data_IF_844104027748
#
_entry.id   IF_844104027748
#
_cell.length_a   1.000
_cell.length_b   1.000
_cell.length_c   1.000
_cell.angle_alpha   90.00
_cell.angle_beta   90.00
_cell.angle_gamma   90.00
#
_symmetry.space_group_name_H-M   'P 1'
#
loop_
_entity.id
_entity.type
_entity.pdbx_description
1 polymer ?
#
# COMPACT_ATOMS: atom_id res chain seq x y z
N UNK A 1 17.20 9.83 -19.80
CA UNK A 1 16.01 10.23 -19.24
C UNK A 1 16.66 9.94 -18.06
N UNK A 2 16.12 11.21 -16.84
CA UNK A 2 16.52 11.16 -15.18
C UNK A 2 15.10 10.71 -14.70
N UNK A 3 15.90 10.78 -13.56
CA UNK A 3 15.09 10.37 -12.35
C UNK A 3 15.49 11.47 -11.37
N UNK A 4 14.30 11.98 -10.59
CA UNK A 4 15.03 12.95 -9.73
C UNK A 4 14.17 12.40 -8.02
N UNK A 5 15.34 12.32 -7.04
CA UNK A 5 15.81 10.87 -5.91
C UNK A 5 16.27 12.11 -5.14
N UNK A 6 15.19 13.29 -4.53
CA UNK A 6 15.18 14.42 -4.01
C UNK A 6 16.21 15.44 -4.26
N UNK A 7 17.20 16.17 -3.61
CA UNK A 7 18.07 17.26 -4.13
C UNK A 7 19.32 16.38 -5.24
N UNK A 8 18.73 15.29 -5.60
CA UNK A 8 19.35 14.55 -6.65
C UNK A 8 19.08 14.08 -8.31
N UNK A 9 19.85 14.85 -9.29
CA UNK A 9 19.28 13.85 -10.59
C UNK A 9 20.20 12.84 -10.99
N UNK A 10 19.57 11.72 -11.00
CA UNK A 10 20.10 10.26 -11.51
C UNK A 10 19.54 9.98 -12.94
N UNK A 11 20.67 9.37 -13.59
CA UNK A 11 20.56 9.03 -14.91
C UNK A 11 19.78 7.53 -14.85
N UNK A 12 18.29 7.51 -15.57
CA UNK A 12 17.90 6.37 -16.05
C UNK A 12 19.14 5.37 -16.31
N UNK A 13 18.78 4.01 -15.61
CA UNK A 13 19.76 2.79 -15.84
C UNK A 13 19.59 2.04 -17.15
N UNK A 14 20.33 1.46 -18.29
CA UNK A 14 19.82 1.08 -19.52
C UNK A 14 18.71 -0.27 -19.34
N UNK A 15 18.27 0.10 -20.11
CA UNK A 15 16.46 -0.46 -19.96
C UNK A 15 15.82 -0.15 -19.63
N UNK A 16 15.72 1.02 -18.67
CA UNK A 16 15.04 1.10 -17.35
C UNK A 16 13.52 2.10 -17.74
N UNK A 17 13.87 2.46 -19.04
CA UNK A 17 12.69 3.66 -19.99
C UNK A 17 11.56 2.70 -20.48
N UNK A 18 11.90 1.10 -21.25
CA UNK A 18 10.81 0.49 -21.66
C UNK A 18 10.46 -0.13 -20.15
N UNK A 19 11.71 -0.59 -19.13
CA UNK A 19 10.84 -1.15 -18.01
C UNK A 19 9.64 -0.15 -17.19
N UNK A 20 9.81 0.98 -16.86
CA UNK A 20 8.90 1.85 -16.23
C UNK A 20 7.79 2.00 -16.92
N UNK A 21 7.88 2.48 -18.81
CA UNK A 21 6.47 2.20 -19.38
C UNK A 21 5.91 1.13 -19.26
N UNK A 22 6.64 -0.22 -19.09
CA UNK A 22 5.68 -1.41 -19.11
C UNK A 22 4.84 -1.31 -17.68
N UNK A 23 5.58 -1.30 -16.48
CA UNK A 23 5.21 -1.37 -15.34
C UNK A 23 3.85 -0.48 -15.13
N UNK A 24 3.67 1.04 -16.51
CA UNK A 24 2.65 1.52 -16.32
C UNK A 24 0.97 0.95 -17.29
N UNK A 25 1.63 0.34 -18.57
CA UNK A 25 0.84 -0.24 -19.12
C UNK A 25 0.53 -1.64 -18.80
N UNK A 26 1.75 -2.10 -17.62
CA UNK A 26 0.59 -3.33 -17.15
C UNK A 26 -0.76 -2.83 -15.94
N UNK A 27 -0.63 -1.83 -15.59
CA UNK A 27 -1.81 -0.97 -14.71
C UNK A 27 -2.55 -0.40 -15.32
N UNK A 28 -2.65 -0.22 -16.65
CA UNK A 28 -3.71 0.01 -17.48
C UNK A 28 -3.84 1.41 -18.09
N UNK A 29 -2.36 1.36 -18.50
CA UNK A 29 -2.11 2.51 -19.28
C UNK A 29 -2.11 2.19 -20.93
N UNK A 30 -2.57 2.96 -21.60
CA UNK A 30 -3.02 2.54 -23.03
C UNK A 30 -1.39 3.09 -24.09
N UNK A 31 -0.77 3.66 -23.25
CA UNK A 31 0.63 3.83 -24.18
C UNK A 31 1.59 4.67 -23.16
N UNK A 32 2.87 5.39 -23.74
CA UNK A 32 3.79 5.73 -23.53
C UNK A 32 4.19 7.30 -23.69
N UNK A 33 3.87 8.09 -22.87
CA UNK A 33 4.19 9.65 -23.23
C UNK A 33 5.14 10.63 -22.60
N UNK A 34 6.14 10.92 -22.84
CA UNK A 34 7.51 11.71 -22.07
C UNK A 34 7.52 13.07 -22.63
N UNK A 35 6.69 13.80 -20.82
CA UNK A 35 7.70 15.52 -20.71
C UNK A 35 9.36 15.25 -21.13
N UNK A 36 9.35 15.23 -21.62
CA UNK A 36 9.18 16.11 -23.29
C UNK A 36 10.21 15.68 -24.63
N UNK A 37 9.63 16.47 -25.53
CA UNK A 37 10.28 15.65 -27.26
C UNK A 37 11.71 15.76 -27.01
N UNK A 38 12.27 16.95 -26.71
CA UNK A 38 13.25 17.39 -26.60
C UNK A 38 14.02 17.89 -25.58
N UNK A 39 14.90 17.76 -25.03
CA UNK A 39 15.59 18.90 -23.63
C UNK A 39 15.93 19.99 -24.19
N UNK A 40 15.39 20.45 -23.43
CA UNK A 40 15.26 22.86 -23.16
C UNK A 40 16.68 22.60 -23.13
N UNK A 41 17.55 23.79 -23.80
CA UNK A 41 18.40 25.01 -23.85
C UNK A 41 18.61 25.34 -22.74
N UNK A 42 17.67 25.48 -22.17
CA UNK A 42 17.51 26.79 -21.09
C UNK A 42 16.11 27.30 -20.58
N UNK A 43 15.69 28.23 -19.47
CA UNK A 43 14.90 27.87 -18.83
C UNK A 43 14.83 27.06 -17.38
N UNK A 44 13.80 27.13 -16.73
CA UNK A 44 13.95 26.56 -14.98
C UNK A 44 14.08 25.09 -15.53
N UNK A 45 13.54 24.27 -16.82
CA UNK A 45 13.44 23.38 -16.42
C UNK A 45 14.73 22.28 -17.63
N UNK A 46 15.89 23.35 -17.49
CA UNK A 46 17.06 22.87 -18.93
C UNK A 46 17.38 21.93 -18.59
N UNK A 47 17.62 20.81 -17.20
CA UNK A 47 18.35 19.80 -17.22
C UNK A 47 17.07 19.02 -17.07
N UNK A 48 16.06 19.03 -17.35
CA UNK A 48 14.73 17.91 -17.63
C UNK A 48 15.30 17.47 -18.49
N UNK A 49 15.00 15.70 -19.00
CA UNK A 49 15.56 15.12 -19.66
C UNK A 49 14.64 14.96 -20.77
N UNK A 50 14.84 15.01 -22.23
CA UNK A 50 13.65 15.20 -23.27
C UNK A 50 14.30 13.79 -24.18
N UNK A 51 13.17 13.11 -24.72
CA UNK A 51 13.43 11.94 -25.95
C UNK A 51 14.72 12.07 -26.52
N UNK A 52 14.74 13.26 -26.92
CA UNK A 52 16.26 14.11 -27.36
C UNK A 52 16.98 14.75 -26.89
N UNK A 53 18.11 14.19 -26.08
CA UNK A 53 18.63 14.80 -24.80
C UNK A 53 19.58 15.97 -25.70
N UNK A 54 20.35 16.69 -24.82
CA UNK A 54 21.20 17.53 -25.39
C UNK A 54 22.29 17.10 -26.24
N UNK A 55 22.75 15.95 -26.32
CA UNK A 55 23.61 15.10 -26.80
C UNK A 55 22.76 14.82 -28.53
N UNK A 56 21.38 14.96 -28.34
CA UNK A 56 20.72 14.30 -29.78
C UNK A 56 20.56 13.57 -29.69
N UNK A 57 20.13 12.95 -31.14
CA UNK A 57 19.62 11.97 -31.23
C UNK A 57 20.68 10.75 -31.50
N UNK A 58 22.09 10.72 -31.61
CA UNK A 58 23.29 9.73 -31.08
C UNK A 58 22.85 9.73 -30.14
N UNK A 59 22.28 9.22 -29.20
CA UNK A 59 22.70 8.72 -27.86
C UNK A 59 21.73 7.71 -27.67
N UNK A 60 21.94 6.76 -26.45
CA UNK A 60 21.50 5.20 -25.79
C UNK A 60 20.29 6.10 -25.13
N UNK A 61 19.77 7.12 -24.72
CA UNK A 61 18.45 7.47 -24.55
C UNK A 61 17.42 7.32 -25.83
N UNK A 62 17.82 8.36 -26.76
CA UNK A 62 16.45 8.60 -28.02
C UNK A 62 16.68 7.11 -28.68
N UNK A 63 18.01 6.08 -28.82
CA UNK A 63 17.47 4.82 -29.06
C UNK A 63 16.41 3.82 -28.39
N UNK A 64 17.04 3.57 -26.88
CA UNK A 64 15.65 2.88 -26.05
C UNK A 64 14.29 3.73 -26.25
N UNK A 65 14.47 4.82 -26.51
CA UNK A 65 13.06 5.67 -27.01
C UNK A 65 12.29 5.19 -28.17
N UNK A 66 13.41 4.84 -29.59
CA UNK A 66 12.88 4.25 -30.57
C UNK A 66 12.17 2.61 -30.33
N UNK A 67 13.01 2.07 -29.64
CA UNK A 67 13.23 0.62 -29.70
C UNK A 67 11.32 0.34 -28.85
N UNK A 68 11.13 1.44 -27.84
CA UNK A 68 10.25 1.63 -27.20
C UNK A 68 8.80 1.79 -28.18
N UNK A 69 9.28 2.82 -28.73
CA UNK A 69 8.44 3.01 -30.23
C UNK A 69 7.98 1.98 -30.75
N UNK A 70 9.21 0.95 -31.01
CA UNK A 70 9.10 -0.44 -31.94
C UNK A 70 7.94 -1.28 -31.43
N UNK A 71 8.58 -1.36 -29.92
CA UNK A 71 7.43 -2.49 -28.63
C UNK A 71 6.16 -2.15 -28.42
N UNK A 72 6.04 -0.92 -28.40
CA UNK A 72 4.29 -0.66 -28.35
C UNK A 72 3.19 -1.19 -29.19
N UNK A 73 3.30 -1.13 -30.31
CA UNK A 73 2.15 -2.13 -31.31
C UNK A 73 2.32 -3.51 -31.14
N UNK A 74 3.24 -3.71 -30.81
CA UNK A 74 3.07 -5.51 -30.67
C UNK A 74 2.41 -5.62 -29.01
N UNK A 75 1.85 -4.61 -28.45
CA UNK A 75 1.02 -4.68 -27.04
C UNK A 75 -0.36 -4.33 -27.46
N UNK A 76 -1.00 -4.13 -28.62
CA UNK A 76 -2.22 -3.56 -29.03
C UNK A 76 -2.89 -4.36 -28.36
N UNK A 77 -3.14 -5.62 -28.31
CA UNK A 77 -4.04 -6.61 -27.40
C UNK A 77 -4.19 -6.47 -25.82
N UNK A 78 -2.85 -6.69 -25.31
CA UNK A 78 -3.03 -6.73 -24.20
C UNK A 78 -3.07 -5.42 -23.48
N UNK A 79 -3.32 -4.05 -23.65
CA UNK A 79 -3.80 -3.08 -23.48
C UNK A 79 -5.53 -2.61 -23.44
N UNK A 80 -5.83 -3.47 -24.16
CA UNK A 80 -6.83 -3.92 -24.20
C UNK A 80 -8.23 -4.21 -23.14
N UNK A 81 -7.01 -5.30 -22.47
CA UNK A 81 -7.16 -6.31 -21.91
C UNK A 81 -7.73 -5.47 -20.02
N UNK A 82 -8.33 -5.87 -19.48
CA UNK A 82 -9.00 -5.04 -17.72
C UNK A 82 -7.67 -5.28 -17.37
N UNK A 83 -7.73 -4.63 -15.93
CA UNK A 83 -6.62 -5.02 -15.64
C UNK A 83 -7.36 -5.68 -14.04
N UNK A 84 -6.34 -7.10 -14.01
CA UNK A 84 -7.15 -7.79 -12.45
C UNK A 84 -6.38 -6.97 -10.94
N UNK A 85 -7.58 -6.81 -10.30
CA UNK A 85 -7.02 -6.27 -9.30
C UNK A 85 -7.75 -7.44 -8.01
N UNK A 86 -7.22 -7.56 -6.78
CA UNK A 86 -7.51 -8.29 -6.00
C UNK A 86 -7.87 -7.65 -4.71
N UNK A 87 -7.68 -6.33 -4.52
CA UNK A 87 -7.46 -5.67 -3.11
C UNK A 87 -7.94 -4.02 -3.66
N UNK A 88 -8.18 -3.52 -2.98
CA UNK A 88 -8.75 -2.09 -2.95
C UNK A 88 -8.12 -1.28 -1.85
N UNK A 89 -7.48 0.05 -2.02
CA UNK A 89 -7.02 1.28 -1.22
C UNK A 89 -8.29 2.21 -1.34
N UNK A 90 -8.40 2.17 -0.21
CA UNK A 90 -9.90 3.52 0.16
C UNK A 90 -8.99 4.45 -0.20
N UNK A 91 -9.56 5.90 -1.07
CA UNK A 91 -8.86 6.91 -1.65
C UNK A 91 -9.94 7.68 -1.42
N UNK A 92 -10.11 8.96 -0.61
CA UNK A 92 -10.99 10.41 -0.53
C UNK A 92 -9.85 11.40 -0.60
N UNK A 93 -10.50 12.52 -1.72
CA UNK A 93 -9.55 13.82 -1.26
C UNK A 93 -10.37 14.68 -0.20
N UNK A 94 -11.63 14.26 0.26
CA UNK A 94 -12.35 15.20 1.15
C UNK A 94 -11.61 14.68 2.93
N UNK A 95 -11.13 13.41 3.03
CA UNK A 95 -10.58 13.37 3.71
C UNK A 95 -9.23 13.57 4.22
N UNK A 96 -8.47 13.75 2.65
CA UNK A 96 -7.62 14.29 2.26
C UNK A 96 -6.65 15.51 3.03
N UNK A 97 -7.78 16.43 2.22
CA UNK A 97 -7.96 17.74 2.94
C UNK A 97 -8.39 18.27 4.43
N UNK A 98 -9.17 17.41 4.72
CA UNK A 98 -9.47 17.43 6.20
C UNK A 98 -7.98 16.81 7.36
N UNK A 99 -6.87 16.28 6.68
CA UNK A 99 -6.31 16.14 7.31
C UNK A 99 -4.99 17.28 7.46
N UNK A 100 -5.57 18.14 6.41
CA UNK A 100 -4.31 19.36 6.40
C UNK A 100 -5.27 20.84 7.11
N UNK A 101 -5.77 20.38 8.31
CA UNK A 101 -6.75 21.16 9.34
C UNK A 101 -5.35 21.30 10.38
N UNK A 102 -5.50 22.27 11.06
CA UNK A 102 -4.77 22.45 12.28
C UNK A 102 -5.61 21.71 12.98
N UNK A 103 -4.94 21.77 14.27
CA UNK A 103 -5.28 21.40 15.85
C UNK A 103 -5.98 19.66 15.53
N UNK A 104 -5.88 18.58 14.84
CA UNK A 104 -5.59 17.09 14.74
C UNK A 104 -4.80 17.21 15.99
N UNK A 105 -4.82 15.61 16.54
CA UNK A 105 -4.43 15.18 17.49
C UNK A 105 -2.43 15.26 17.62
N UNK A 106 -2.39 15.04 16.13
CA UNK A 106 -0.97 15.40 15.67
C UNK A 106 -0.50 15.64 14.34
N UNK A 107 0.12 16.94 14.43
CA UNK A 107 0.60 17.71 12.93
C UNK A 107 0.95 16.92 11.80
N UNK A 108 1.65 15.88 12.32
CA UNK A 108 2.53 14.58 11.53
C UNK A 108 1.02 13.51 10.65
N UNK A 109 0.33 13.64 11.03
CA UNK A 109 -0.88 13.12 10.37
C UNK A 109 -0.81 13.23 8.82
N UNK A 110 -0.69 12.08 8.31
CA UNK A 110 -0.89 12.70 6.40
C UNK A 110 -1.58 11.26 5.92
N UNK A 111 -2.84 11.31 5.41
CA UNK A 111 -3.30 10.42 4.77
C UNK A 111 -2.65 9.74 3.55
N UNK A 112 -1.67 11.08 2.72
CA UNK A 112 -1.57 10.35 1.40
C UNK A 112 -0.03 9.38 1.79
N UNK A 113 0.80 9.49 3.05
CA UNK A 113 1.59 8.57 3.51
C UNK A 113 1.00 6.83 3.88
N UNK A 114 -0.21 7.55 4.75
CA UNK A 114 -0.94 5.77 5.06
C UNK A 114 -1.08 4.92 3.71
N UNK A 115 -1.50 5.57 2.89
CA UNK A 115 -2.06 5.35 1.68
C UNK A 115 -0.78 5.09 0.85
N UNK A 116 0.23 5.79 1.11
CA UNK A 116 1.22 4.76 0.12
C UNK A 116 2.21 4.18 0.99
N UNK A 117 1.63 3.74 2.13
CA UNK A 117 2.64 2.49 2.58
C UNK A 117 1.79 1.63 2.12
N UNK A 118 -0.09 1.53 2.70
CA UNK A 118 -0.55 0.24 2.08
C UNK A 118 -0.19 -0.13 0.72
N UNK A 119 -0.20 0.62 -0.25
CA UNK A 119 0.37 0.23 -1.31
C UNK A 119 1.56 0.00 -1.57
N UNK A 120 2.66 0.52 -1.13
CA UNK A 120 3.85 0.01 -1.11
C UNK A 120 4.13 -1.26 -0.57
N UNK A 121 3.50 -2.19 0.33
CA UNK A 121 3.05 -2.98 1.12
C UNK A 121 2.74 -3.96 -0.54
N UNK A 122 1.55 -3.57 -0.40
CA UNK A 122 0.84 -5.06 -1.67
C UNK A 122 1.49 -4.70 -2.79
N UNK A 123 2.19 -3.96 -3.75
CA UNK A 123 3.14 -3.79 -4.43
C UNK A 123 4.41 -4.57 -4.59
N UNK A 124 5.05 -4.36 -3.00
CA UNK A 124 6.21 -5.25 -2.82
C UNK A 124 5.94 -6.85 -3.02
N UNK A 125 4.56 -7.21 -2.70
CA UNK A 125 4.48 -8.90 -2.76
C UNK A 125 3.39 -8.91 -3.28
N UNK A 126 3.17 -7.96 -4.62
CA UNK A 126 2.72 -8.90 -6.03
C UNK A 126 1.25 -8.69 -5.75
N UNK A 127 1.31 -8.05 -4.99
CA UNK A 127 -0.68 -7.96 -4.92
C UNK A 127 -0.72 -6.42 -5.68
N UNK A 128 -1.55 -6.54 -7.06
CA UNK A 128 -2.36 -5.33 -7.77
C UNK A 128 -3.49 -5.08 -6.80
N UNK A 129 -3.66 -3.67 -6.65
CA UNK A 129 -4.81 -3.21 -6.01
C UNK A 129 -5.37 -1.97 -7.14
N UNK A 130 -6.54 -1.48 -6.46
CA UNK A 130 -7.37 -0.32 -7.34
C UNK A 130 -7.10 0.72 -6.07
N UNK A 131 -7.31 1.82 -6.22
CA UNK A 131 -7.95 3.09 -5.47
C UNK A 131 -9.59 3.18 -5.42
N UNK A 132 -9.93 3.07 -4.66
CA UNK A 132 -11.82 3.19 -4.69
C UNK A 132 -11.91 3.90 -3.63
N UNK A 133 -13.53 5.00 -4.17
CA UNK A 133 -14.33 5.62 -3.05
C UNK A 133 -15.01 4.73 -1.90
N UNK A 134 -14.69 5.14 -1.30
CA UNK A 134 -15.63 4.06 0.36
C UNK A 134 -16.86 3.82 -0.19
N UNK A 135 -17.88 4.94 -1.03
CA UNK A 135 -18.79 4.33 -1.73
C UNK A 135 -19.36 3.51 -2.97
N UNK A 136 -17.93 3.21 -3.23
CA UNK A 136 -17.68 2.18 -4.81
C UNK A 136 -18.15 1.10 -4.12
N UNK A 137 -18.71 0.01 -5.66
CA UNK A 137 -18.79 -1.39 -5.10
C UNK A 137 -17.46 -1.83 -4.85
N UNK A 138 -17.44 -2.76 -3.52
CA UNK A 138 -15.89 -3.18 -3.26
C UNK A 138 -16.52 -4.68 -3.31
N UNK A 139 -17.44 -5.49 -3.64
CA UNK A 139 -17.46 -6.53 -3.91
C UNK A 139 -16.65 -7.61 -4.67
N UNK A 140 -16.25 -6.82 -5.17
CA UNK A 140 -15.07 -7.47 -6.21
C UNK A 140 -13.43 -7.78 -5.39
N UNK A 141 -13.54 -7.26 -4.34
CA UNK A 141 -12.27 -7.42 -3.62
C UNK A 141 -11.64 -8.56 -2.61
N UNK A 142 -11.25 -9.16 -2.74
CA UNK A 142 -10.76 -10.13 -1.31
C UNK A 142 -10.83 -9.10 -0.36
N UNK A 143 -9.73 -8.36 -0.40
CA UNK A 143 -9.26 -7.38 0.46
C UNK A 143 -9.35 -6.15 0.31
N UNK A 144 -9.97 -5.31 1.48
CA UNK A 144 -10.32 -3.61 1.44
C UNK A 144 -9.50 -3.17 2.74
N UNK A 145 -8.43 -1.82 1.85
CA UNK A 145 -7.80 -1.09 3.05
C UNK A 145 -8.38 0.48 3.50
N UNK A 146 -8.17 0.68 4.98
CA UNK A 146 -8.89 1.89 5.10
C UNK A 146 -7.78 2.75 6.18
N UNK A 147 -6.84 3.57 5.06
CA UNK A 147 -4.98 3.93 5.32
C UNK A 147 -6.00 4.98 6.37
N UNK A 148 -6.12 5.45 7.45
CA UNK A 148 -6.58 6.64 7.98
C UNK A 148 -7.43 7.33 7.31
N UNK A 149 -8.49 6.71 7.09
CA UNK A 149 -9.20 7.55 6.43
C UNK A 149 -10.23 8.41 7.40
N UNK A 150 -9.44 9.51 7.50
CA UNK A 150 -10.53 10.29 9.02
C UNK A 150 -12.01 10.39 8.63
N UNK A 151 -12.54 10.70 7.40
CA UNK A 151 -13.98 11.23 7.62
C UNK A 151 -15.02 9.88 7.25
N UNK A 152 -15.78 9.52 7.57
CA UNK A 152 -16.72 8.43 6.87
C UNK A 152 -17.85 8.56 7.31
N UNK A 153 -18.97 8.79 6.17
CA UNK A 153 -20.28 9.07 6.30
C UNK A 153 -20.89 7.90 6.97
N UNK A 154 -22.28 8.21 7.17
CA UNK A 154 -23.23 6.85 7.49
C UNK A 154 -23.10 5.58 6.44
N UNK A 155 -23.37 6.50 4.78
CA UNK A 155 -23.99 5.59 3.79
C UNK A 155 -22.24 5.04 3.65
N UNK A 156 -21.15 5.38 3.80
CA UNK A 156 -19.64 4.82 3.68
C UNK A 156 -19.34 3.97 4.74
N UNK A 157 -20.03 4.07 6.01
CA UNK A 157 -19.93 3.14 7.15
C UNK A 157 -20.93 1.81 6.53
N UNK A 158 -22.23 1.86 6.34
CA UNK A 158 -23.16 1.18 5.96
C UNK A 158 -22.52 0.40 5.01
N UNK A 159 -22.05 0.83 3.90
CA UNK A 159 -21.20 0.06 2.42
C UNK A 159 -20.09 -1.12 3.36
N UNK A 160 -19.02 -0.61 4.17
CA UNK A 160 -18.35 -1.19 4.89
C UNK A 160 -18.62 -2.66 5.26
N UNK A 161 -19.28 -1.93 6.23
CA UNK A 161 -20.45 -2.91 7.20
C UNK A 161 -20.86 -4.13 5.98
N UNK A 162 -21.24 -3.58 4.68
CA UNK A 162 -22.14 -5.26 3.75
C UNK A 162 -20.57 -5.44 3.23
N UNK A 163 -20.02 -5.02 2.85
CA UNK A 163 -18.54 -5.64 2.23
C UNK A 163 -17.89 -6.76 3.00
N UNK A 164 -17.72 -6.34 4.34
CA UNK A 164 -17.61 -7.43 6.01
C UNK A 164 -18.25 -8.55 5.53
N UNK A 165 -20.00 -8.23 6.02
CA UNK A 165 -21.09 -9.32 6.22
C UNK A 165 -21.26 -10.07 5.31
N UNK A 166 -20.69 -9.69 3.78
CA UNK A 166 -20.67 -10.77 2.78
C UNK A 166 -19.35 -11.45 2.39
N UNK A 167 -18.58 -11.37 3.38
CA UNK A 167 -17.49 -12.10 3.20
C UNK A 167 -16.33 -10.93 3.09
N UNK A 168 -15.79 -10.28 2.72
CA UNK A 168 -14.65 -9.62 2.64
C UNK A 168 -13.91 -9.34 3.85
N UNK A 169 -12.31 -9.05 3.35
CA UNK A 169 -11.81 -8.53 4.26
C UNK A 169 -11.13 -7.73 4.60
N UNK A 170 -11.44 -6.51 5.34
CA UNK A 170 -11.28 -4.92 5.83
C UNK A 170 -10.21 -5.01 6.65
N UNK A 171 -9.23 -3.91 6.65
CA UNK A 171 -8.30 -3.32 7.22
C UNK A 171 -8.53 -1.90 7.31
N UNK A 172 -8.79 -2.01 8.62
CA UNK A 172 -8.91 0.20 9.02
C UNK A 172 -7.58 0.06 9.86
N UNK A 173 -6.82 1.15 9.50
CA UNK A 173 -5.80 1.91 10.32
C UNK A 173 -6.60 2.77 11.66
N UNK A 174 -6.24 3.31 12.15
CA UNK A 174 -5.84 4.27 13.26
C UNK A 174 -6.48 5.74 12.57
N UNK A 175 -7.30 6.15 13.24
CA UNK A 175 -7.82 7.97 12.70
C UNK A 175 -9.30 7.33 11.88
N UNK A 176 -9.40 6.57 11.27
CA UNK A 176 -10.39 6.02 10.19
C UNK A 176 -11.77 6.10 10.93
N UNK A 177 -12.60 6.94 10.32
CA UNK A 177 -14.03 6.98 10.53
C UNK A 177 -14.59 7.38 11.63
N UNK A 178 -12.89 8.48 12.64
CA UNK A 178 -13.25 9.24 13.79
C UNK A 178 -14.38 10.65 13.93
N UNK A 179 -14.72 11.04 12.30
CA UNK A 179 -15.71 11.78 12.33
C UNK A 179 -16.46 12.10 10.95
N UNK A 180 -17.44 12.25 10.93
CA UNK A 180 -18.84 12.40 9.91
C UNK A 180 -17.92 13.08 8.78
N UNK A 181 -18.70 13.18 7.61
CA UNK A 181 -18.22 13.81 6.57
C UNK A 181 -18.00 15.03 6.80
N UNK A 182 -18.87 15.65 7.82
CA UNK A 182 -18.47 17.44 8.06
C UNK A 182 -17.41 17.75 8.84
N UNK A 183 -17.14 16.72 8.96
CA UNK A 183 -15.49 16.78 10.36
C UNK A 183 -16.01 16.90 11.98
N UNK A 184 -16.54 16.58 11.91
CA UNK A 184 -17.69 16.40 13.47
C UNK A 184 -17.14 14.94 13.78
N UNK A 185 -16.35 15.37 14.89
CA UNK A 185 -16.33 14.11 16.03
C UNK A 185 -17.90 12.62 16.11
N UNK A 186 -17.74 11.95 16.25
CA UNK A 186 -18.57 10.98 16.54
C UNK A 186 -18.31 10.82 17.61
N UNK A 187 -19.16 10.88 19.14
CA UNK A 187 -18.98 10.46 19.95
C UNK A 187 -19.52 9.66 20.61
N UNK A 188 -19.33 8.77 21.50
CA UNK A 188 -19.22 7.40 22.09
C UNK A 188 -17.66 6.70 22.47
N UNK A 189 -16.93 6.91 21.68
CA UNK A 189 -15.23 6.32 21.83
C UNK A 189 -15.01 6.20 20.48
N UNK A 190 -13.92 5.94 20.13
CA UNK A 190 -13.73 5.85 18.58
C UNK A 190 -13.54 4.58 18.03
N UNK A 191 -13.19 4.27 16.55
CA UNK A 191 -13.63 4.79 15.37
C UNK A 191 -15.28 4.69 15.76
N UNK A 192 -15.64 6.26 15.41
CA UNK A 192 -17.37 5.91 15.93
C UNK A 192 -18.03 5.87 14.72
N UNK A 193 -17.82 6.07 13.18
CA UNK A 193 -18.49 5.00 12.39
C UNK A 193 -18.08 3.60 12.58
N UNK A 194 -17.51 3.10 12.96
CA UNK A 194 -17.04 1.68 12.77
C UNK A 194 -16.37 0.91 13.80
N UNK A 195 -16.68 0.89 15.00
CA UNK A 195 -16.48 0.58 16.30
C UNK A 195 -17.41 -1.33 16.22
N UNK A 196 -18.31 -0.81 16.20
CA UNK A 196 -19.25 -1.65 16.25
C UNK A 196 -19.24 -3.12 15.03
N UNK A 197 -18.75 -2.95 13.88
CA UNK A 197 -17.94 -3.46 12.58
C UNK A 197 -16.35 -4.42 13.37
N UNK A 198 -15.70 -3.28 14.19
CA UNK A 198 -14.35 -3.55 14.20
C UNK A 198 -14.43 -3.98 15.99
N UNK A 199 -15.53 -4.36 16.44
CA UNK A 199 -15.91 -4.62 17.63
C UNK A 199 -14.69 -4.48 18.60
N UNK A 200 -14.41 -3.04 18.84
CA UNK A 200 -13.83 -2.34 19.52
C UNK A 200 -14.35 -1.08 20.14
N UNK A 201 -13.51 -0.16 21.29
CA UNK A 201 -13.77 1.04 21.52
C UNK A 201 -12.51 1.69 21.48
N UNK A 202 -12.38 3.09 21.18
CA UNK A 202 -10.72 3.25 21.50
C UNK A 202 -11.43 4.59 22.58
N UNK A 203 -10.70 4.96 23.66
CA UNK A 203 -11.16 5.61 24.38
C UNK A 203 -10.06 7.65 24.58
N UNK A 204 -8.60 6.87 23.87
CA UNK A 204 -8.11 8.16 24.31
C UNK A 204 -6.64 8.05 23.03
N UNK A 205 -6.21 8.59 21.89
CA UNK A 205 -4.85 8.87 21.68
C UNK A 205 -3.49 9.19 21.91
N UNK A 206 -2.47 8.22 21.67
CA UNK A 206 -1.53 8.49 22.19
C UNK A 206 -0.51 8.73 20.93
N UNK A 207 -0.07 10.27 20.30
CA UNK A 207 0.80 9.97 19.16
C UNK A 207 2.23 9.76 19.47
N UNK A 208 2.78 9.20 19.09
CA UNK A 208 3.79 8.95 19.34
C UNK A 208 5.62 9.83 18.75
N UNK A 209 6.28 10.31 19.47
CA UNK A 209 7.36 11.36 19.35
C UNK A 209 7.90 10.43 17.92
N UNK A 210 8.55 11.02 17.39
CA UNK A 210 9.27 10.52 16.09
C UNK A 210 10.26 9.67 16.69
N UNK A 211 11.10 9.12 17.88
CA UNK A 211 12.44 8.08 17.90
C UNK A 211 11.84 7.26 18.71
N UNK A 212 10.61 7.11 19.35
CA UNK A 212 9.79 6.70 20.09
C UNK A 212 9.14 5.17 19.49
N UNK A 213 9.56 4.28 19.41
CA UNK A 213 8.76 3.06 19.28
C UNK A 213 8.52 2.04 20.47
N UNK A 214 6.88 1.38 20.18
CA UNK A 214 6.29 0.61 20.84
C UNK A 214 6.36 -0.93 20.38
N UNK A 215 7.05 -1.97 21.13
CA UNK A 215 7.04 -3.76 21.36
C UNK A 215 5.54 -3.82 20.71
N UNK A 216 5.37 -4.71 19.73
CA UNK A 216 4.03 -5.32 19.99
C UNK A 216 4.15 -6.80 20.00
N UNK A 217 3.88 -7.91 20.68
CA UNK A 217 3.94 -8.67 21.30
C UNK A 217 2.52 -9.76 21.18
N UNK A 218 2.90 -10.96 20.32
CA UNK A 218 0.91 -11.34 20.29
C UNK A 218 0.96 -11.83 21.49
N UNK A 219 -0.59 -12.16 21.87
CA UNK A 219 -0.97 -12.74 23.36
C UNK A 219 -0.46 -14.14 23.86
N UNK A 220 0.59 -14.08 24.76
CA UNK A 220 1.39 -15.30 24.93
C UNK A 220 3.02 -15.25 24.83
N UNK A 221 3.53 -13.92 23.93
CA UNK A 221 4.65 -13.79 23.64
C UNK A 221 4.82 -13.89 22.02
N UNK A 222 5.43 -13.55 21.61
CA UNK A 222 6.36 -13.72 20.50
C UNK A 222 6.00 -12.70 18.69
N UNK A 223 6.39 -12.53 17.81
CA UNK A 223 6.19 -11.76 16.98
C UNK A 223 4.66 -11.43 16.22
N UNK A 224 4.44 -10.57 15.67
CA UNK A 224 3.12 -10.88 15.20
C UNK A 224 3.31 -12.18 13.55
N UNK A 225 2.32 -13.47 13.42
CA UNK A 225 2.03 -14.28 12.23
C UNK A 225 0.44 -13.96 11.53
N UNK A 226 0.96 -14.59 10.64
CA UNK A 226 -0.41 -14.57 9.72
C UNK A 226 -1.34 -15.83 10.49
N UNK A 227 -1.09 -17.10 10.95
CA UNK A 227 -1.73 -17.71 11.35
C UNK A 227 -0.90 -19.02 12.28
N UNK A 228 -1.98 -20.02 13.26
CA UNK A 228 -1.86 -20.65 14.81
C UNK A 228 -0.98 -21.52 13.90
N UNK A 229 -0.23 -21.35 12.69
CA UNK A 229 1.13 -22.82 12.27
C UNK A 229 2.49 -22.38 12.78
N UNK A 230 2.77 -23.16 13.64
CA UNK A 230 4.39 -22.75 14.44
C UNK A 230 5.10 -22.80 13.29
N UNK A 231 6.26 -21.58 12.99
CA UNK A 231 7.00 -21.73 11.95
C UNK A 231 8.35 -22.34 12.72
N UNK A 232 9.05 -22.81 11.96
CA UNK A 232 9.80 -23.77 12.26
C UNK A 232 10.99 -23.30 12.66
N UNK A 233 11.49 -23.02 13.73
CA UNK A 233 12.25 -21.88 14.28
C UNK A 233 13.69 -21.96 13.55
N UNK A 234 13.81 -20.80 12.53
CA UNK A 234 14.71 -20.31 11.86
C UNK A 234 16.04 -20.06 12.73
N UNK A 235 17.07 -20.20 12.64
CA UNK A 235 18.21 -19.96 13.84
C UNK A 235 18.06 -18.21 13.88
N UNK A 236 17.96 -17.59 13.00
CA UNK A 236 17.72 -15.71 13.13
C UNK A 236 16.69 -15.47 13.80
N UNK A 237 17.39 -14.46 15.00
CA UNK A 237 16.99 -13.54 16.31
C UNK A 237 15.04 -13.31 15.04
N UNK A 238 13.98 -13.36 16.16
CA UNK A 238 12.87 -12.86 15.33
C UNK A 238 12.91 -11.25 15.50
N UNK A 239 12.73 -10.75 14.46
CA UNK A 239 12.50 -9.30 14.02
C UNK A 239 11.32 -8.73 15.01
N UNK A 240 12.00 -7.81 16.25
CA UNK A 240 10.81 -7.52 16.89
C UNK A 240 10.27 -6.87 15.98
N UNK A 241 8.26 -6.99 16.41
CA UNK A 241 7.66 -5.79 15.88
C UNK A 241 7.63 -4.84 16.33
N UNK A 242 7.15 -3.37 16.07
CA UNK A 242 6.82 -2.04 16.36
C UNK A 242 5.95 -1.36 16.19
N UNK A 243 5.08 -0.58 16.85
CA UNK A 243 4.77 0.53 16.92
C UNK A 243 4.95 1.87 16.86
N UNK A 244 4.79 2.91 15.82
CA UNK A 244 5.25 3.78 15.76
C UNK A 244 4.44 5.44 15.08
N UNK A 245 4.95 6.33 15.93
CA UNK A 245 4.17 7.39 15.09
C UNK A 245 2.89 7.89 16.06
N UNK A 246 1.70 6.91 16.36
CA UNK A 246 0.83 6.82 16.63
C UNK A 246 0.44 5.15 17.46
N UNK A 247 -0.60 5.46 18.56
CA UNK A 247 -1.04 4.60 19.98
C UNK A 247 -2.11 4.89 19.95
N UNK A 248 -2.70 4.02 20.79
CA UNK A 248 -3.99 4.21 21.40
C UNK A 248 -4.87 3.36 22.37
N UNK A 249 -5.34 3.95 23.17
CA UNK A 249 -5.80 2.83 24.45
C UNK A 249 -6.83 2.27 23.63
N UNK A 250 -7.55 1.00 22.91
CA UNK A 250 -8.22 -0.08 23.23
C UNK A 250 -8.57 -0.77 23.75
N UNK A 251 -9.89 -0.57 23.90
CA UNK A 251 -10.81 -1.51 24.61
C UNK A 251 -11.88 -2.66 23.79
N UNK A 252 -11.61 -4.00 24.38
CA UNK A 252 -12.37 -5.03 22.97
C UNK A 252 -13.30 -4.97 23.26
N UNK A 253 -14.29 -5.10 22.69
CA UNK A 253 -15.74 -5.41 22.41
C UNK A 253 -16.52 -6.32 21.66
N UNK A 254 -15.25 -7.56 21.62
CA UNK A 254 -15.91 -8.72 20.93
C UNK A 254 -15.01 -9.15 19.87
N UNK A 255 -14.27 -7.99 19.58
CA UNK A 255 -12.73 -8.30 18.83
C UNK A 255 -11.62 -9.24 20.06
N UNK A 256 -10.99 -9.82 19.22
CA UNK A 256 -9.77 -10.19 19.93
C UNK A 256 -8.48 -9.79 19.39
N UNK A 257 -7.70 -9.84 20.51
CA UNK A 257 -5.94 -9.12 20.02
C UNK A 257 -5.41 -9.83 19.58
N UNK A 258 -4.63 -9.75 18.49
CA UNK A 258 -3.97 -10.26 17.53
C UNK A 258 -2.33 -9.96 17.98
N UNK A 259 -2.28 -8.66 18.88
CA UNK A 259 -1.36 -8.26 19.18
C UNK A 259 -1.81 -7.63 20.69
N UNK A 260 -0.56 -7.12 21.32
CA UNK A 260 -0.35 -5.86 22.41
C UNK A 260 0.78 -5.18 22.64
N UNK A 261 0.57 -4.23 23.04
CA UNK A 261 1.56 -3.55 23.28
C UNK A 261 2.67 -4.11 24.61
N UNK A 262 3.77 -4.65 24.03
CA UNK A 262 4.76 -4.96 25.66
C UNK A 262 5.39 -4.24 25.92
N UNK A 263 6.03 -3.02 25.44
CA UNK A 263 7.11 -2.59 26.26
C UNK A 263 6.78 -1.01 27.25
N UNK A 264 7.55 -1.06 28.06
CA UNK A 264 7.62 0.32 29.13
C UNK A 264 8.38 1.49 28.51
N UNK A 265 7.38 2.02 27.37
CA UNK A 265 8.32 3.40 26.89
C UNK A 265 7.22 4.23 28.16
N UNK A 266 8.05 5.44 29.00
CA UNK A 266 7.61 6.24 29.79
C UNK A 266 6.29 6.80 29.35
N UNK A 267 6.03 7.24 28.21
CA UNK A 267 5.16 8.33 27.56
C UNK A 267 3.70 7.26 27.38
N UNK A 268 4.00 6.20 26.93
CA UNK A 268 3.11 5.24 26.53
C UNK A 268 3.09 3.54 27.75
N UNK A 269 3.52 3.92 28.90
CA UNK A 269 3.68 2.65 30.08
C UNK A 269 2.04 2.50 30.35
N UNK A 270 1.07 3.06 30.33
CA UNK A 270 -0.91 3.01 30.38
C UNK A 270 -1.26 2.08 29.21
N UNK A 271 -0.37 1.78 28.19
CA UNK A 271 -0.67 1.04 26.99
C UNK A 271 -0.55 -0.35 27.33
N UNK A 272 0.85 -0.73 28.30
CA UNK A 272 1.22 -1.95 28.21
C UNK A 272 0.41 -2.90 28.32
N UNK A 273 0.24 -3.88 28.28
CA UNK A 273 -0.77 -4.86 27.62
C UNK A 273 -2.13 -4.96 26.85
N UNK A 274 -2.51 -3.43 26.52
CA UNK A 274 -3.37 -3.47 25.71
C UNK A 274 -3.38 -3.68 24.24
N UNK A 275 -4.64 -4.06 23.51
CA UNK A 275 -4.66 -4.47 22.04
C UNK A 275 -3.69 -3.30 21.06
N UNK A 276 -2.97 -3.62 20.22
CA UNK A 276 -2.37 -2.81 19.52
C UNK A 276 -3.13 -2.91 17.82
N UNK A 277 -3.11 -4.54 18.02
CA UNK A 277 -3.44 -5.34 16.52
C UNK A 277 -4.93 -5.96 17.14
N UNK A 278 -6.01 -5.85 16.29
CA UNK A 278 -7.14 -6.76 16.78
C UNK A 278 -8.22 -7.35 15.28
N UNK A 279 -8.56 -8.50 15.61
CA UNK A 279 -9.53 -9.12 14.69
C UNK A 279 -11.10 -8.70 15.21
N UNK A 280 -11.89 -8.86 14.61
CA UNK A 280 -13.32 -8.83 14.86
C UNK A 280 -13.95 -9.87 13.82
N UNK A 281 -14.81 -11.17 13.54
CA UNK A 281 -15.50 -11.60 12.45
C UNK A 281 -16.86 -10.84 12.72
N UNK A 282 -17.11 -10.56 11.38
CA UNK A 282 -18.50 -9.97 11.78
C UNK A 282 -19.48 -10.28 9.83
N UNK A 283 -20.61 -10.93 10.24
CA UNK A 283 -21.22 -11.98 8.97
C UNK A 283 -20.11 -12.74 8.94
N UNK A 284 -20.26 -12.76 7.41
CA UNK A 284 -18.86 -13.99 7.01
C UNK A 284 -17.99 -13.49 6.74
N UNK A 285 -17.22 -12.15 6.69
CA UNK A 285 -16.08 -11.58 6.58
C UNK A 285 -15.39 -11.38 8.08
N UNK A 286 -14.20 -10.64 7.70
CA UNK A 286 -13.44 -10.32 8.66
C UNK A 286 -13.09 -9.07 8.78
N UNK A 287 -12.75 -8.03 9.89
CA UNK A 287 -12.36 -6.63 10.19
C UNK A 287 -11.50 -6.78 11.09
N UNK A 288 -10.12 -6.07 10.68
CA UNK A 288 -8.76 -6.01 11.41
C UNK A 288 -8.77 -4.62 11.21
N UNK A 289 -8.13 -3.83 12.56
CA UNK A 289 -7.73 -2.66 13.13
C UNK A 289 -6.36 -2.78 13.18
N UNK A 290 -5.58 -2.01 13.15
CA UNK A 290 -4.44 -1.44 13.38
C UNK A 290 -4.33 -0.11 14.56
N UNK A 291 -4.50 -0.27 15.53
CA UNK A 291 -4.67 1.00 16.68
C UNK A 291 -2.68 1.73 16.60
N UNK A 292 -1.77 1.51 15.56
CA UNK A 292 -0.71 2.02 15.60
C UNK A 292 0.20 1.87 14.45
N UNK A 293 0.86 3.20 13.63
CA UNK A 293 1.72 2.54 12.14
C UNK A 293 2.89 1.24 12.53
N UNK A 294 2.59 0.38 11.94
CA UNK A 294 3.30 -1.13 11.52
C UNK A 294 4.66 -0.42 10.49
N UNK A 295 5.74 -1.33 11.22
CA UNK A 295 6.69 -1.26 9.71
C UNK A 295 6.18 -2.23 8.63
N UNK A 296 6.82 -2.08 7.14
CA UNK A 296 6.14 -2.44 5.99
C UNK A 296 5.78 -4.25 6.45
N UNK A 297 7.00 -4.39 6.93
CA UNK A 297 7.64 -6.12 7.00
C UNK A 297 6.51 -6.67 8.27
N UNK A 298 5.96 -6.11 9.09
CA UNK A 298 4.85 -6.52 9.96
C UNK A 298 3.47 -6.33 9.16
N UNK A 299 3.34 -5.01 8.46
CA UNK A 299 2.21 -4.84 8.02
C UNK A 299 1.96 -6.57 6.95
N UNK A 300 3.05 -6.49 6.23
CA UNK A 300 2.95 -7.52 5.12
C UNK A 300 2.82 -9.21 6.07
N UNK A 301 3.23 -9.27 6.99
CA UNK A 301 2.94 -10.26 7.69
C UNK A 301 1.35 -10.69 8.34
N UNK A 302 1.05 -9.39 8.91
CA UNK A 302 -0.20 -9.62 9.17
C UNK A 302 -1.40 -10.16 8.44
N UNK A 303 -0.91 -9.19 7.06
CA UNK A 303 -1.72 -9.82 5.50
C UNK A 303 -1.35 -11.16 4.94
N UNK A 304 -0.75 -11.68 5.94
CA UNK A 304 -0.58 -13.58 5.07
C UNK A 304 0.80 -13.02 3.69
N UNK A 305 1.12 -12.16 3.64
CA UNK A 305 2.14 -11.66 1.72
C UNK A 305 3.24 -11.99 2.22
N UNK A 306 3.73 -12.28 0.72
CA UNK A 306 4.86 -13.22 0.34
C UNK A 306 5.90 -11.67 -0.67
N UNK A 307 7.65 -12.10 -0.11
CA UNK A 307 8.07 -10.83 -1.10
C UNK A 307 7.66 -11.29 -2.32
N UNK A 308 7.46 -10.63 -3.27
CA UNK A 308 7.12 -10.36 -4.62
C UNK A 308 8.60 -10.12 -5.49
N UNK A 309 10.03 -10.73 -6.08
CA UNK A 309 10.78 -10.08 -6.20
C UNK A 309 10.83 -9.76 -7.63
N UNK A 310 9.89 -10.35 -8.55
CA UNK A 310 8.70 -9.92 -9.85
C UNK A 310 7.89 -9.18 -9.71
N UNK A 311 7.99 -8.35 -10.46
CA UNK A 311 6.49 -7.56 -10.60
C UNK A 311 5.76 -8.23 -11.45
N UNK A 312 4.37 -8.94 -10.91
CA UNK A 312 3.72 -9.71 -12.08
C UNK A 312 2.33 -9.11 -11.96
N UNK A 313 1.51 -8.68 -13.20
CA UNK A 313 0.29 -7.84 -13.23
C UNK A 313 -0.49 -8.21 -14.31
N UNK A 314 -1.87 -8.92 -14.29
CA UNK A 314 -2.51 -9.81 -14.53
C UNK A 314 -3.29 -8.64 -15.77
N UNK A 315 -3.66 -8.56 -16.95
CA UNK A 315 -4.77 -8.10 -17.84
C UNK A 315 -5.29 -9.10 -18.32
N UNK A 316 -6.23 -9.61 -17.84
CA UNK A 316 -7.06 -10.40 -18.34
C UNK A 316 -6.42 -11.79 -18.47
N UNK A 317 -6.16 -12.50 -19.94
CA UNK A 317 -5.38 -13.60 -20.58
C UNK A 317 -3.66 -12.96 -20.51
N UNK A 318 -3.54 -11.77 -20.65
CA UNK A 318 -1.86 -11.18 -21.05
C UNK A 318 -1.29 -11.35 -18.80
N UNK A 319 0.06 -11.84 -19.27
CA UNK A 319 0.98 -11.40 -17.78
C UNK A 319 1.87 -10.80 -18.22
N UNK A 320 2.37 -9.29 -17.74
CA UNK A 320 3.34 -8.36 -17.47
C UNK A 320 4.30 -8.87 -16.34
N UNK A 321 5.24 -9.20 -16.91
CA UNK A 321 6.27 -9.32 -16.07
C UNK A 321 7.50 -8.73 -16.00
N UNK A 322 8.33 -8.48 -15.02
CA UNK A 322 8.64 -7.33 -14.75
C UNK A 322 9.91 -7.43 -13.70
N UNK A 323 11.28 -7.47 -13.86
CA UNK A 323 12.27 -7.94 -12.81
C UNK A 323 13.06 -6.20 -12.93
N UNK A 324 12.52 -5.81 -11.35
CA UNK A 324 13.10 -4.35 -10.95
C UNK A 324 14.56 -4.97 -10.02
N UNK A 325 14.93 -5.96 -10.02
CA UNK A 325 15.95 -6.05 -9.25
C UNK A 325 17.23 -5.94 -9.89
N UNK A 326 18.70 -6.73 -9.22
CA UNK A 326 19.57 -6.45 -9.55
C UNK A 326 19.97 -8.18 -9.84
N UNK A 327 19.49 -9.11 -9.64
CA UNK A 327 19.72 -10.18 -10.07
C UNK A 327 18.62 -11.06 -10.84
N UNK A 328 19.27 -11.85 -11.58
CA UNK A 328 18.56 -12.67 -12.39
C UNK A 328 17.07 -13.44 -11.51
N UNK A 329 15.99 -13.35 -12.17
CA UNK A 329 14.25 -14.27 -11.33
C UNK A 329 13.86 -15.18 -12.48
N UNK A 330 14.17 -15.87 -11.54
CA UNK A 330 13.21 -17.27 -12.73
C UNK A 330 11.61 -16.96 -12.08
N UNK A 331 10.37 -17.12 -13.35
CA UNK A 331 9.08 -16.61 -13.31
C UNK A 331 8.07 -17.91 -13.65
N UNK A 332 8.96 -18.70 -15.02
CA UNK A 332 8.36 -20.21 -14.74
C UNK A 332 9.21 -20.77 -14.91
N UNK A 333 9.02 -22.17 -15.32
CA UNK A 333 9.71 -23.16 -15.59
C UNK A 333 11.02 -22.92 -16.66
N UNK A 334 10.66 -22.29 -17.85
CA UNK A 334 11.32 -22.10 -19.12
C UNK A 334 11.55 -20.44 -18.71
N UNK A 335 11.31 -19.71 -17.99
CA UNK A 335 11.35 -17.87 -18.24
C UNK A 335 12.13 -17.75 -17.11
N UNK A 336 13.42 -16.94 -17.07
CA UNK A 336 14.42 -16.41 -16.25
C UNK A 336 14.41 -14.54 -17.15
N UNK A 337 14.02 -13.70 -15.98
CA UNK A 337 14.05 -12.43 -16.67
C UNK A 337 15.59 -11.95 -15.85
N UNK A 338 16.11 -11.63 -16.89
CA UNK A 338 17.64 -10.97 -16.16
C UNK A 338 17.57 -9.65 -15.19
N UNK A 339 18.32 -9.31 -14.82
CA UNK A 339 18.28 -7.72 -14.21
C UNK A 339 17.34 -6.79 -15.05
N UNK A 340 16.68 -5.56 -14.54
CA UNK A 340 15.75 -4.84 -15.55
C UNK A 340 15.27 -5.50 -16.46
N UNK A 341 15.15 -6.79 -16.83
CA UNK A 341 14.53 -7.30 -17.69
C UNK A 341 12.30 -7.76 -17.70
N UNK A 342 12.21 -7.91 -18.82
CA UNK A 342 10.50 -8.24 -18.62
C UNK A 342 10.17 -9.15 -19.69
N UNK A 343 8.85 -9.77 -19.42
CA UNK A 343 8.58 -10.71 -20.32
C UNK A 343 6.90 -10.09 -20.43
N UNK A 344 6.10 -10.06 -22.02
CA UNK A 344 4.33 -9.92 -21.89
C UNK A 344 4.15 -11.35 -22.20
N UNK A 345 3.34 -11.97 -21.70
CA UNK A 345 2.98 -13.21 -21.83
C UNK A 345 1.28 -13.48 -22.45
N UNK A 346 1.03 -13.86 -23.49
CA UNK A 346 -0.06 -14.48 -23.70
C UNK A 346 -0.67 -16.00 -22.85
N UNK A 347 -1.03 -16.06 -21.54
CA UNK A 347 -1.56 -16.90 -21.14
C UNK A 347 -2.60 -18.00 -21.49
N UNK A 348 -2.03 -19.61 -22.13
CA UNK A 348 -3.43 -20.07 -22.48
C UNK A 348 -3.96 -21.04 -20.96
N UNK A 349 -5.43 -20.81 -21.04
CA UNK A 349 -5.97 -21.27 -20.14
C UNK A 349 -5.77 -23.12 -19.76
#
# INVERSE_FOLDING_TARGET
MVTYTGPRMVAKRPGEITRLSLSHIARGSRGAMFFQWRASRGGAELWHSGMVPHAGPDSRIFREICELGELLPSLDEAVRAPVEAGAAILWDAEAGWALQSPGLPSAELSYLEAVRQAHRVLYRHGVTADFAHPSADLSAYGLVLVPSLYLISDADAANLRRYVEGGGTLLVSFLSGVADEHARVRLGGYPGALRDLLGIGVEEFHPLPPDVAMTLSVPGGGPLSSREENPEPSGERPVEDTGTFWSEHVHLRGAEALALYAGPHASAAALSGLPAVTRNRYGAGTALYLSTRLTDDAYARLLGLRPAPVELVRRGEWLFAINHGEDERKVASDLCLPPGGYAVLKMHG
#
